data_IF_914657502495
#
_entry.id   IF_914657502495
#
_cell.length_a   1.000
_cell.length_b   1.000
_cell.length_c   1.000
_cell.angle_alpha   90.00
_cell.angle_beta   90.00
_cell.angle_gamma   90.00
#
_symmetry.space_group_name_H-M   'P 1'
#
loop_
_entity.id
_entity.type
_entity.pdbx_description
1 polymer ?
#
# COMPACT_ATOMS: atom_id res chain seq x y z
N UNK A 1 9.23 14.62 0.06
CA UNK A 1 7.59 14.24 0.27
C UNK A 1 6.75 15.90 0.65
N UNK A 2 5.94 15.38 -0.05
CA UNK A 2 4.79 16.91 -0.19
C UNK A 2 3.14 16.96 -0.16
N UNK A 3 2.61 17.97 -0.34
CA UNK A 3 1.38 18.08 -1.02
C UNK A 3 0.93 18.87 -1.90
N UNK A 4 0.07 19.22 -2.18
CA UNK A 4 -1.12 20.05 -3.63
C UNK A 4 -1.31 21.21 -2.15
N UNK A 5 -1.04 22.33 -2.44
CA UNK A 5 -2.04 23.19 -2.01
C UNK A 5 -2.43 24.21 -2.79
N UNK A 6 -3.92 24.27 -2.92
CA UNK A 6 -4.56 25.18 -4.71
C UNK A 6 -3.83 24.79 -5.94
N UNK A 7 -3.37 23.22 -5.92
CA UNK A 7 -2.86 23.00 -7.19
C UNK A 7 -1.26 23.28 -7.38
N UNK A 8 -0.60 24.01 -6.49
CA UNK A 8 0.84 24.26 -6.49
C UNK A 8 1.22 23.51 -5.24
N UNK A 9 2.58 22.39 -5.59
CA UNK A 9 3.31 21.79 -5.19
C UNK A 9 4.35 22.30 -4.08
N UNK A 10 4.13 21.52 -2.88
CA UNK A 10 4.79 22.02 -1.68
C UNK A 10 5.80 21.03 -0.93
N UNK A 11 6.85 21.38 -0.73
CA UNK A 11 7.50 19.71 0.10
C UNK A 11 7.48 20.18 1.52
N UNK A 12 6.22 19.30 2.19
CA UNK A 12 6.28 19.86 3.33
C UNK A 12 5.87 18.05 3.65
N UNK A 13 6.57 17.76 4.72
CA UNK A 13 6.23 16.55 5.33
C UNK A 13 5.30 16.66 6.03
N UNK A 14 4.32 15.55 7.13
CA UNK A 14 3.76 16.30 8.51
C UNK A 14 4.26 16.68 9.52
N UNK A 15 3.26 17.66 9.75
CA UNK A 15 3.43 18.29 10.95
C UNK A 15 3.26 17.52 11.83
N UNK A 16 3.81 16.80 13.01
CA UNK A 16 4.07 15.80 14.03
C UNK A 16 3.80 16.81 15.35
N UNK A 17 4.60 18.29 15.17
CA UNK A 17 4.33 19.14 16.22
C UNK A 17 3.37 19.22 16.41
N UNK A 18 2.30 19.82 15.76
CA UNK A 18 0.96 20.00 15.77
C UNK A 18 -0.07 18.66 16.41
N UNK A 19 0.49 17.25 16.45
CA UNK A 19 -0.02 16.37 16.99
C UNK A 19 0.32 15.56 17.75
N UNK A 20 1.69 16.87 18.79
CA UNK A 20 1.97 16.06 20.07
C UNK A 20 3.03 14.92 19.79
N UNK A 21 3.72 14.84 18.14
CA UNK A 21 4.86 14.10 18.11
C UNK A 21 4.18 12.83 17.43
N UNK A 22 3.04 12.57 17.39
CA UNK A 22 2.43 11.55 16.70
C UNK A 22 2.18 11.86 14.93
N UNK A 23 2.62 10.61 14.30
CA UNK A 23 1.93 10.31 12.67
C UNK A 23 0.84 10.21 13.07
N UNK A 24 -0.09 11.17 12.01
CA UNK A 24 -1.17 11.23 11.86
C UNK A 24 -1.48 11.17 10.72
N UNK A 25 -2.51 10.18 9.36
CA UNK A 25 -2.71 10.08 8.67
C UNK A 25 -4.03 10.71 8.12
N UNK A 26 -4.10 11.57 7.37
CA UNK A 26 -4.92 11.93 6.14
C UNK A 26 -5.68 11.19 5.60
N UNK A 27 -6.89 11.06 5.41
CA UNK A 27 -8.12 10.46 4.48
C UNK A 27 -7.21 11.07 2.87
N UNK A 28 -7.97 10.02 2.07
CA UNK A 28 -7.62 10.13 0.36
C UNK A 28 -9.18 10.41 0.37
N UNK A 29 -8.99 11.85 -1.24
CA UNK A 29 -10.29 12.22 -1.59
C UNK A 29 -11.15 11.64 -2.99
N UNK A 30 -10.28 11.31 -3.77
CA UNK A 30 -11.00 10.58 -4.31
C UNK A 30 -11.26 8.92 -4.40
N UNK A 31 -12.89 8.61 -4.29
CA UNK A 31 -13.41 8.00 -3.80
C UNK A 31 -14.55 6.73 -4.52
N UNK A 32 -14.82 7.20 -5.92
CA UNK A 32 -15.57 6.13 -6.98
C UNK A 32 -15.35 5.16 -6.85
N UNK A 33 -16.20 4.19 -7.39
CA UNK A 33 -15.82 2.78 -7.56
C UNK A 33 -16.01 2.69 -9.39
N UNK A 34 -15.01 1.41 -9.25
CA UNK A 34 -15.35 0.51 -10.61
C UNK A 34 -16.17 -0.79 -10.25
N UNK A 35 -17.50 -0.97 -10.98
CA UNK A 35 -18.57 -1.85 -10.75
C UNK A 35 -18.69 -2.61 -12.25
N UNK A 36 -19.27 -3.79 -11.84
CA UNK A 36 -19.50 -4.91 -13.53
C UNK A 36 -20.62 -3.85 -14.10
N UNK A 37 -21.50 -3.29 -13.57
CA UNK A 37 -22.04 -2.53 -14.50
C UNK A 37 -22.43 -0.68 -14.70
N UNK A 38 -21.33 -0.10 -14.34
CA UNK A 38 -21.14 0.77 -14.21
C UNK A 38 -21.93 2.05 -12.73
N UNK A 39 -22.61 1.19 -12.46
CA UNK A 39 -23.79 1.57 -10.35
C UNK A 39 -22.08 2.45 -9.78
N UNK A 40 -22.85 2.98 -8.94
CA UNK A 40 -21.93 4.18 -8.00
C UNK A 40 -21.27 2.66 -6.94
N UNK A 41 -20.78 3.05 -6.00
CA UNK A 41 -20.28 1.76 -5.46
C UNK A 41 -20.74 2.42 -3.78
N UNK A 42 -20.08 1.64 -2.83
CA UNK A 42 -20.48 1.59 -1.38
C UNK A 42 -19.84 3.33 -1.00
N UNK A 43 -18.48 4.17 -1.42
CA UNK A 43 -18.36 5.75 -1.17
C UNK A 43 -18.32 5.96 -2.99
N UNK A 44 -17.60 7.67 -2.34
CA UNK A 44 -18.09 8.43 -3.84
C UNK A 44 -19.44 8.80 -4.16
N UNK A 45 -19.28 9.22 -5.63
CA UNK A 45 -20.72 9.94 -5.82
C UNK A 45 -20.84 9.28 -7.43
N UNK A 46 -19.65 8.42 -8.23
CA UNK A 46 -20.42 7.79 -9.30
C UNK A 46 -19.81 6.64 -9.45
N UNK A 47 -20.41 5.90 -10.20
CA UNK A 47 -20.13 4.56 -10.72
C UNK A 47 -18.82 4.71 -12.30
N UNK A 48 -18.20 3.23 -12.12
CA UNK A 48 -17.57 3.22 -14.02
C UNK A 48 -17.24 2.34 -14.10
N UNK A 49 -18.07 1.55 -14.94
CA UNK A 49 -18.17 0.35 -15.62
C UNK A 49 -16.90 -0.19 -16.23
N UNK A 50 -16.37 -1.42 -15.28
CA UNK A 50 -15.61 -2.26 -15.65
C UNK A 50 -15.80 -2.48 -17.14
N UNK A 51 -14.25 -2.13 -17.92
CA UNK A 51 -14.24 -2.25 -19.42
C UNK A 51 -12.27 -2.89 -19.38
N UNK A 52 -11.87 -3.69 -19.97
CA UNK A 52 -10.42 -4.49 -20.51
C UNK A 52 -9.86 -2.75 -21.24
N UNK A 53 -9.01 -3.00 -20.94
CA UNK A 53 -7.42 -1.59 -21.14
C UNK A 53 -7.91 -0.38 -20.95
N UNK A 54 -9.13 -0.08 -20.10
CA UNK A 54 -9.89 1.19 -19.78
C UNK A 54 -9.02 1.65 -19.03
N UNK A 55 -8.55 0.92 -17.88
CA UNK A 55 -7.96 1.81 -16.48
C UNK A 55 -6.35 1.64 -16.55
N UNK A 56 -5.62 1.97 -15.84
CA UNK A 56 -4.35 2.66 -14.93
C UNK A 56 -4.58 2.48 -13.43
N UNK A 57 -3.03 1.84 -13.35
CA UNK A 57 -2.85 2.07 -11.68
C UNK A 57 -1.24 2.78 -12.11
N UNK A 58 -1.56 3.99 -10.88
CA UNK A 58 -0.32 4.56 -10.86
C UNK A 58 0.24 3.97 -9.68
N UNK A 59 1.28 3.36 -9.25
CA UNK A 59 2.35 2.44 -8.19
C UNK A 59 3.45 2.72 -7.55
N UNK A 60 3.74 2.56 -6.53
CA UNK A 60 5.25 2.24 -6.04
C UNK A 60 5.44 0.97 -5.61
N UNK A 61 6.53 0.40 -5.97
CA UNK A 61 7.07 -1.19 -5.75
C UNK A 61 7.51 -1.18 -4.12
N UNK A 62 7.83 0.12 -3.84
CA UNK A 62 7.96 0.59 -2.24
C UNK A 62 7.16 0.33 -1.72
N UNK A 63 5.81 0.93 -1.89
CA UNK A 63 4.65 1.43 -1.11
C UNK A 63 3.71 0.59 -0.37
N UNK A 64 3.48 -0.28 0.48
CA UNK A 64 2.40 -1.38 1.21
C UNK A 64 0.92 -1.33 0.65
N UNK A 65 0.87 0.11 0.69
CA UNK A 65 -0.69 0.74 0.37
C UNK A 65 -0.71 0.18 -1.17
N UNK A 66 0.45 0.10 -2.30
CA UNK A 66 -0.15 0.35 -4.18
C UNK A 66 0.41 -1.29 -3.71
N UNK A 67 1.72 -2.11 -3.21
CA UNK A 67 1.58 -3.31 -3.07
C UNK A 67 -0.03 -4.65 -2.89
N UNK A 68 -0.65 -3.70 -2.08
CA UNK A 68 -1.83 -4.22 -2.18
C UNK A 68 -2.60 -4.91 -3.49
N UNK A 69 -3.20 -3.56 -4.34
CA UNK A 69 -3.58 -3.37 -5.95
C UNK A 69 -2.99 -4.56 -6.52
N UNK A 70 -1.43 -4.09 -6.66
CA UNK A 70 -0.42 -5.34 -7.22
C UNK A 70 -0.32 -6.78 -7.15
N UNK A 71 -0.83 -7.09 -5.69
CA UNK A 71 -1.51 -8.34 -5.55
C UNK A 71 -2.69 -8.88 -6.15
N UNK A 72 -3.71 -7.68 -5.76
CA UNK A 72 -4.74 -8.51 -6.29
C UNK A 72 -4.90 -8.61 -7.93
N UNK A 73 -4.70 -7.65 -8.63
CA UNK A 73 -4.16 -7.04 -9.65
C UNK A 73 -3.39 -8.89 -10.36
N UNK A 74 -2.42 -9.10 -9.92
CA UNK A 74 -1.80 -10.66 -10.17
C UNK A 74 -3.10 -11.87 -9.70
N UNK A 75 -3.29 -11.50 -8.71
CA UNK A 75 -4.18 -13.04 -8.06
C UNK A 75 -5.89 -13.07 -9.21
N UNK A 76 -6.04 -11.94 -9.72
CA UNK A 76 -7.11 -11.74 -10.63
C UNK A 76 -7.11 -12.19 -11.88
N UNK A 77 -5.78 -11.88 -12.01
CA UNK A 77 -5.07 -11.88 -13.82
C UNK A 77 -5.33 -10.95 -14.35
N UNK A 78 -5.31 -9.64 -14.15
CA UNK A 78 -5.69 -8.39 -14.87
C UNK A 78 -4.65 -7.79 -15.26
N UNK A 79 -3.65 -7.87 -15.48
CA UNK A 79 -2.26 -7.52 -15.99
C UNK A 79 -2.69 -7.39 -17.66
N UNK A 80 -3.09 -8.21 -18.62
CA UNK A 80 -3.97 -7.41 -19.85
C UNK A 80 -5.23 -6.37 -19.95
N UNK A 81 -5.35 -6.53 -18.55
CA UNK A 81 -7.09 -5.87 -18.28
C UNK A 81 -6.37 -4.03 -18.08
N UNK A 82 -5.57 -4.09 -17.29
CA UNK A 82 -5.33 -2.92 -16.16
C UNK A 82 -3.91 -2.40 -16.77
N UNK A 83 -3.06 -1.84 -17.14
CA UNK A 83 -1.75 -0.75 -17.22
C UNK A 83 -0.90 -0.35 -16.03
N UNK A 84 -0.27 0.15 -15.81
CA UNK A 84 0.93 0.10 -14.57
C UNK A 84 1.46 1.40 -14.90
N UNK A 85 2.08 2.51 -14.28
CA UNK A 85 2.90 3.04 -14.28
C UNK A 85 3.49 2.67 -12.80
N UNK A 86 4.93 2.68 -12.90
CA UNK A 86 5.91 2.49 -11.45
C UNK A 86 6.40 3.93 -11.60
N UNK A 87 6.23 4.21 -10.11
CA UNK A 87 7.58 5.51 -9.77
C UNK A 87 8.75 5.44 -9.24
N UNK A 88 9.53 6.39 -9.16
CA UNK A 88 11.05 5.95 -8.78
C UNK A 88 10.80 5.73 -7.20
N UNK A 89 11.69 4.69 -6.93
CA UNK A 89 11.73 4.75 -5.60
C UNK A 89 12.19 5.55 -4.35
N UNK A 90 13.13 6.66 -5.00
CA UNK A 90 13.33 7.45 -4.01
C UNK A 90 12.51 8.62 -4.23
N UNK A 91 11.33 9.38 -2.79
CA UNK A 91 10.56 10.44 -2.95
C UNK A 91 11.29 11.73 -2.30
N UNK A 92 11.78 12.35 -2.77
CA UNK A 92 12.44 13.31 -2.16
C UNK A 92 11.62 15.05 -2.82
N UNK A 93 12.35 16.10 -3.03
CA UNK A 93 11.72 16.99 -2.57
C UNK A 93 10.52 17.20 -3.96
N UNK A 94 10.65 16.59 -4.83
CA UNK A 94 9.60 16.42 -5.81
C UNK A 94 7.96 15.59 -5.34
N UNK A 95 8.23 14.67 -4.62
CA UNK A 95 7.68 13.89 -4.07
C UNK A 95 8.13 12.25 -5.13
N UNK A 96 6.85 11.80 -5.62
CA UNK A 96 6.79 10.85 -6.38
C UNK A 96 7.04 11.22 -7.88
N UNK A 97 8.41 10.49 -8.61
CA UNK A 97 8.72 10.76 -10.04
C UNK A 97 8.27 9.73 -10.93
N UNK A 98 8.75 9.75 -12.28
CA UNK A 98 8.94 8.88 -13.07
C UNK A 98 9.88 9.23 -14.07
N UNK A 99 11.23 9.82 -13.37
CA UNK A 99 12.61 9.68 -13.61
C UNK A 99 13.08 8.54 -13.95
N UNK A 100 13.99 7.86 -14.80
CA UNK A 100 14.35 7.15 -15.35
C UNK A 100 15.19 5.81 -14.04
N UNK A 101 14.95 4.39 -14.10
CA UNK A 101 15.64 3.80 -12.86
C UNK A 101 14.99 2.08 -13.00
N UNK A 102 16.04 1.63 -12.80
CA UNK A 102 15.79 0.29 -12.32
C UNK A 102 14.41 0.11 -11.89
N UNK A 103 13.59 -0.97 -12.34
CA UNK A 103 11.58 -1.01 -12.18
C UNK A 103 10.74 0.17 -12.49
N UNK A 104 11.14 1.55 -12.94
CA UNK A 104 10.67 2.22 -12.95
C UNK A 104 9.63 2.16 -14.12
N UNK A 105 8.45 2.70 -14.26
CA UNK A 105 7.86 2.19 -15.56
C UNK A 105 7.13 3.94 -15.46
N UNK A 106 7.41 5.20 -16.99
CA UNK A 106 6.74 6.16 -16.79
C UNK A 106 5.23 6.35 -17.14
N UNK A 107 5.09 7.54 -17.42
CA UNK A 107 3.30 7.89 -17.09
C UNK A 107 2.90 7.88 -18.98
N UNK A 108 2.89 6.83 -19.44
CA UNK A 108 1.90 6.93 -20.87
C UNK A 108 0.79 7.82 -21.18
N UNK A 109 0.37 8.27 -20.05
CA UNK A 109 -1.35 8.99 -20.80
C UNK A 109 -0.71 10.79 -20.41
N UNK A 110 0.26 11.12 -19.32
CA UNK A 110 0.69 12.43 -19.73
C UNK A 110 2.07 12.98 -19.89
N UNK A 111 2.86 11.99 -19.74
CA UNK A 111 3.82 12.04 -20.16
C UNK A 111 4.88 13.11 -18.80
N UNK A 112 3.46 13.09 -17.44
CA UNK A 112 4.36 13.56 -16.33
C UNK A 112 5.31 12.75 -15.68
N UNK A 113 6.38 14.21 -15.46
CA UNK A 113 7.26 14.05 -14.89
C UNK A 113 7.06 13.95 -13.17
N UNK A 114 6.11 13.96 -12.64
CA UNK A 114 6.01 13.87 -11.19
C UNK A 114 4.52 13.79 -11.55
N UNK A 115 4.46 12.59 -10.18
CA UNK A 115 2.88 12.22 -9.97
C UNK A 115 2.30 13.21 -9.59
N UNK A 116 2.13 14.10 -8.87
CA UNK A 116 1.29 15.44 -8.61
C UNK A 116 1.24 16.07 -10.05
N UNK A 117 1.41 16.21 -11.23
CA UNK A 117 1.40 16.74 -12.72
C UNK A 117 -0.11 15.66 -13.15
N UNK A 118 0.00 14.79 -12.42
CA UNK A 118 -1.16 13.50 -12.61
C UNK A 118 -2.83 14.43 -11.73
N UNK A 119 -2.35 14.42 -10.72
CA UNK A 119 -3.36 15.05 -9.98
C UNK A 119 -3.63 16.74 -10.07
N UNK A 120 -3.31 17.46 -10.55
CA UNK A 120 -3.75 18.71 -10.48
C UNK A 120 -3.86 18.41 -12.45
N UNK A 121 -3.94 17.50 -13.27
CA UNK A 121 -4.13 17.09 -14.67
C UNK A 121 -5.39 17.38 -14.49
N UNK A 122 -6.13 16.38 -13.15
CA UNK A 122 -7.21 16.17 -13.25
C UNK A 122 -8.21 17.04 -12.46
N UNK A 123 -7.79 17.84 -11.60
CA UNK A 123 -8.21 18.49 -10.31
C UNK A 123 -7.47 19.77 -10.32
N UNK A 124 -7.29 20.64 -10.89
CA UNK A 124 -6.03 21.74 -11.16
C UNK A 124 -5.71 22.85 -9.41
N UNK A 125 -7.08 22.52 -8.82
CA UNK A 125 -6.89 23.59 -7.26
C UNK A 125 -6.78 22.53 -6.44
N UNK A 126 -6.35 20.93 -7.10
CA UNK A 126 -6.34 19.61 -5.56
C UNK A 126 -5.43 20.33 -4.44
N UNK A 127 -6.27 20.07 -3.22
CA UNK A 127 -5.44 20.28 -1.72
C UNK A 127 -5.43 19.00 -1.31
N UNK A 128 -4.65 18.59 -1.11
CA UNK A 128 -3.98 17.18 -0.72
C UNK A 128 -2.67 16.50 -0.68
N UNK A 129 -2.27 15.40 -0.01
CA UNK A 129 -1.63 14.60 -0.50
C UNK A 129 -1.30 14.12 -1.28
N UNK A 130 -0.40 13.83 -2.26
CA UNK A 130 -0.03 12.81 -3.94
C UNK A 130 0.26 11.90 -2.96
N UNK A 131 -0.68 10.93 -3.00
CA UNK A 131 -0.64 9.44 -2.73
C UNK A 131 -0.60 8.27 -3.79
N UNK A 132 0.69 7.09 -3.90
CA UNK A 132 0.16 5.29 -4.91
C UNK A 132 -0.67 4.90 -3.49
N UNK A 133 -1.70 3.89 -4.11
CA UNK A 133 -1.72 3.89 -5.49
C UNK A 133 -2.83 4.98 -6.00
N UNK A 134 -2.97 4.86 -7.53
CA UNK A 134 -4.09 5.95 -8.14
C UNK A 134 -4.68 4.96 -8.90
N UNK A 135 -6.02 4.95 -9.11
CA UNK A 135 -6.88 4.22 -10.27
C UNK A 135 -7.73 5.24 -11.04
N UNK A 136 -6.99 5.00 -12.28
CA UNK A 136 -7.01 6.14 -13.44
C UNK A 136 -7.80 5.59 -14.31
N UNK A 137 -9.47 6.19 -15.04
CA UNK A 137 -10.00 6.35 -15.92
C UNK A 137 -9.45 6.70 -17.25
N UNK A 138 -8.91 6.36 -18.26
CA UNK A 138 -8.16 6.49 -19.68
C UNK A 138 -9.59 7.30 -20.05
N UNK A 139 -10.11 6.64 -20.18
CA UNK A 139 -11.57 7.35 -21.16
C UNK A 139 -11.86 8.74 -20.49
N UNK A 140 -12.13 9.15 -19.77
CA UNK A 140 -12.68 9.78 -18.47
C UNK A 140 -11.73 11.20 -18.36
N UNK A 141 -10.60 10.48 -18.57
CA UNK A 141 -9.15 10.99 -17.74
C UNK A 141 -9.38 11.51 -16.76
N UNK A 142 -10.01 10.71 -15.69
CA UNK A 142 -10.16 11.43 -14.42
C UNK A 142 -9.53 10.09 -13.34
N UNK A 143 -9.16 10.34 -12.24
CA UNK A 143 -9.06 9.43 -10.81
C UNK A 143 -10.13 9.24 -10.55
N UNK A 144 -10.27 7.67 -10.62
CA UNK A 144 -11.21 7.02 -9.82
C UNK A 144 -11.27 6.82 -8.45
N UNK A 145 -10.11 6.42 -7.76
CA UNK A 145 -9.61 6.20 -6.47
C UNK A 145 -8.26 6.12 -6.37
N UNK A 146 -8.13 6.97 -4.92
CA UNK A 146 -6.95 6.62 -4.35
C UNK A 146 -7.05 5.99 -3.03
N UNK A 147 -7.91 4.92 -2.62
CA UNK A 147 -8.24 4.57 -1.53
C UNK A 147 -7.28 2.86 -1.45
N UNK A 148 -6.27 2.47 -1.46
CA UNK A 148 -5.93 1.39 -1.25
C UNK A 148 -7.07 0.34 -1.32
N UNK A 149 -7.48 0.09 -0.10
CA UNK A 149 -8.62 -0.52 0.29
C UNK A 149 -10.05 -0.59 -0.29
N UNK A 150 -10.15 0.12 -0.76
CA UNK A 150 -11.18 0.31 -1.58
C UNK A 150 -11.35 -0.62 -3.34
N UNK A 151 -9.95 0.14 -3.80
CA UNK A 151 -9.06 -0.46 -5.06
C UNK A 151 -9.38 -1.58 -4.88
N UNK A 152 -8.78 -2.51 -3.90
CA UNK A 152 -8.61 -4.31 -4.02
C UNK A 152 -10.19 -5.00 -3.60
N UNK A 153 -11.04 -3.76 -3.21
CA UNK A 153 -12.69 -4.79 -3.62
C UNK A 153 -13.15 -3.99 -4.88
N UNK A 154 -12.89 -3.60 -5.55
CA UNK A 154 -13.05 -3.51 -7.19
C UNK A 154 -12.55 -3.91 -7.67
N UNK A 155 -11.28 -4.59 -7.94
CA UNK A 155 -10.87 -5.62 -8.49
C UNK A 155 -10.93 -7.05 -8.04
N UNK A 156 -11.25 -7.30 -7.20
CA UNK A 156 -11.74 -8.73 -6.38
C UNK A 156 -13.02 -9.13 -7.74
N UNK A 157 -13.91 -8.31 -8.14
CA UNK A 157 -15.05 -8.70 -8.17
C UNK A 157 -15.47 -8.35 -10.07
N UNK A 158 -15.28 -6.86 -9.76
CA UNK A 158 -15.76 -5.72 -11.17
C UNK A 158 -15.36 -6.46 -12.34
N UNK A 159 -14.40 -7.04 -12.80
CA UNK A 159 -13.94 -7.58 -13.90
C UNK A 159 -14.05 -9.32 -14.35
N UNK A 160 -15.03 -9.98 -13.01
CA UNK A 160 -15.17 -11.37 -13.65
C UNK A 160 -15.90 -11.79 -14.44
N UNK A 161 -16.62 -11.00 -15.26
CA UNK A 161 -17.66 -10.91 -16.44
C UNK A 161 -16.48 -10.55 -17.72
N UNK A 162 -15.40 -10.01 -17.42
CA UNK A 162 -14.34 -9.99 -18.45
C UNK A 162 -13.19 -11.02 -18.70
N UNK A 163 -13.23 -12.09 -18.08
CA UNK A 163 -12.40 -13.01 -17.97
C UNK A 163 -11.25 -12.78 -16.64
N UNK A 164 -11.25 -12.27 -15.97
CA UNK A 164 -10.99 -12.07 -14.67
C UNK A 164 -10.28 -13.45 -14.39
N UNK A 165 -9.52 -13.79 -13.27
CA UNK A 165 -9.22 -15.38 -13.34
C UNK A 165 -10.45 -15.43 -11.65
N UNK A 166 -10.61 -16.71 -11.82
CA UNK A 166 -11.99 -16.80 -10.88
C UNK A 166 -11.24 -16.62 -9.18
N UNK A 167 -12.06 -16.27 -8.08
CA UNK A 167 -11.43 -16.32 -7.32
C UNK A 167 -12.62 -14.93 -6.21
N UNK A 168 -13.24 -15.39 -5.21
CA UNK A 168 -13.21 -13.86 -4.72
C UNK A 168 -12.62 -14.14 -3.22
N UNK A 169 -12.34 -12.65 -2.65
CA UNK A 169 -11.07 -13.16 -1.49
C UNK A 169 -12.30 -11.80 -0.27
N UNK A 170 -12.76 -11.60 -1.04
CA UNK A 170 -14.44 -11.07 0.21
C UNK A 170 -16.04 -11.35 0.11
N UNK A 171 -15.59 -12.83 0.27
CA UNK A 171 -16.64 -14.06 0.55
C UNK A 171 -17.80 -13.39 1.56
N UNK A 172 -18.85 -13.12 1.47
CA UNK A 172 -19.82 -12.18 1.66
C UNK A 172 -20.08 -13.40 3.38
N UNK A 173 -20.12 -14.66 3.05
CA UNK A 173 -20.18 -14.98 4.44
C UNK A 173 -19.06 -14.99 5.73
N UNK A 174 -17.89 -14.45 5.39
CA UNK A 174 -17.06 -13.91 5.75
C UNK A 174 -16.67 -12.63 5.96
N UNK A 175 -17.67 -11.32 5.77
CA UNK A 175 -17.26 -9.87 5.19
C UNK A 175 -17.54 -9.48 6.65
N UNK A 176 -17.83 -10.03 7.67
CA UNK A 176 -17.91 -9.16 9.29
C UNK A 176 -16.61 -9.28 9.75
N UNK A 177 -16.14 -10.91 9.83
CA UNK A 177 -14.84 -11.06 10.09
C UNK A 177 -13.91 -10.42 9.47
N UNK A 178 -13.72 -10.36 8.15
CA UNK A 178 -12.54 -9.73 7.40
C UNK A 178 -12.55 -8.21 7.90
N UNK A 179 -14.03 -7.41 7.46
CA UNK A 179 -13.68 -6.10 8.31
C UNK A 179 -13.09 -5.72 9.60
N UNK A 180 -13.27 -6.91 10.54
CA UNK A 180 -12.93 -6.75 11.77
C UNK A 180 -11.30 -7.22 12.04
N UNK A 181 -11.08 -7.83 11.03
CA UNK A 181 -9.40 -8.54 11.74
C UNK A 181 -8.73 -6.91 10.45
N UNK A 182 -9.54 -6.90 9.49
CA UNK A 182 -8.94 -5.25 8.31
C UNK A 182 -9.07 -4.04 9.34
N UNK A 183 -9.79 -4.06 10.05
CA UNK A 183 -9.61 -2.82 11.06
C UNK A 183 -8.46 -2.63 12.42
N UNK A 184 -8.13 -3.81 12.98
CA UNK A 184 -7.10 -4.41 13.91
C UNK A 184 -6.06 -4.12 12.84
N UNK A 185 -5.59 -4.92 12.00
CA UNK A 185 -4.44 -4.67 11.14
C UNK A 185 -4.17 -3.28 10.91
N UNK A 186 -5.22 -2.66 10.50
CA UNK A 186 -5.15 -1.50 9.82
C UNK A 186 -4.26 -0.16 10.99
N UNK A 187 -5.43 -0.53 11.80
CA UNK A 187 -4.86 0.74 13.27
C UNK A 187 -3.45 0.37 14.26
N UNK A 188 -3.44 -1.17 13.99
CA UNK A 188 -2.54 -1.28 14.87
C UNK A 188 -1.09 -1.98 14.53
N UNK A 189 -0.98 -2.73 13.23
CA UNK A 189 0.29 -3.41 12.57
C UNK A 189 0.23 -1.93 11.17
N UNK A 190 -0.50 -2.18 9.97
CA UNK A 190 -0.15 -1.10 8.75
C UNK A 190 0.39 -0.21 9.61
N UNK A 191 -0.63 0.90 9.83
CA UNK A 191 -0.14 2.24 10.58
C UNK A 191 0.76 2.32 11.91
N UNK A 192 0.59 1.17 12.67
CA UNK A 192 1.74 0.92 13.59
C UNK A 192 3.24 0.70 13.39
N UNK A 193 3.34 0.34 12.30
CA UNK A 193 4.45 0.67 11.90
C UNK A 193 5.35 2.50 11.46
N UNK A 194 4.30 3.00 10.87
CA UNK A 194 4.22 3.97 10.76
C UNK A 194 4.12 5.16 11.85
N UNK A 195 3.37 5.03 13.02
CA UNK A 195 3.56 5.54 13.92
C UNK A 195 4.75 5.53 14.63
N UNK A 196 5.02 4.50 15.19
CA UNK A 196 6.43 3.90 15.94
C UNK A 196 6.78 4.92 14.95
N UNK A 197 7.69 4.68 13.65
CA UNK A 197 8.86 5.00 13.10
C UNK A 197 8.99 6.49 12.61
N UNK A 198 7.37 7.44 12.57
CA UNK A 198 7.55 8.69 12.52
C UNK A 198 7.54 9.51 13.71
N UNK A 199 7.28 8.59 15.06
CA UNK A 199 6.99 9.28 16.54
C UNK A 199 8.58 10.07 16.27
N UNK A 200 8.24 11.46 16.95
CA UNK A 200 9.17 12.79 17.14
C UNK A 200 9.42 12.65 18.96
N UNK A 201 8.43 12.04 19.45
CA UNK A 201 8.63 12.18 20.78
C UNK A 201 9.00 10.46 21.70
N UNK A 202 9.94 10.29 22.24
CA UNK A 202 10.44 8.79 23.28
C UNK A 202 8.88 7.73 23.37
N UNK A 203 8.06 9.10 24.48
CA UNK A 203 6.62 8.37 24.94
C UNK A 203 6.10 7.65 24.18
N UNK A 204 5.46 8.32 23.11
CA UNK A 204 4.84 8.64 21.73
C UNK A 204 5.67 6.85 21.12
N UNK A 205 6.86 7.26 20.80
CA UNK A 205 7.52 5.82 20.31
C UNK A 205 7.26 4.46 21.30
N UNK A 206 7.41 4.79 22.43
CA UNK A 206 7.25 3.40 23.16
C UNK A 206 5.71 3.13 23.32
N UNK A 207 4.75 4.14 23.30
CA UNK A 207 3.33 3.52 23.33
C UNK A 207 3.16 2.91 22.29
N UNK A 208 3.28 3.37 21.07
CA UNK A 208 2.91 3.13 19.72
C UNK A 208 4.07 1.70 19.53
N UNK A 209 5.10 1.19 19.35
CA UNK A 209 6.07 0.48 19.40
C UNK A 209 5.65 -0.80 20.52
N UNK A 210 5.43 -0.87 21.49
CA UNK A 210 4.57 -1.27 22.34
C UNK A 210 2.98 -2.07 22.00
N UNK A 211 2.53 -1.22 21.45
CA UNK A 211 0.67 -1.85 20.87
C UNK A 211 1.09 -2.47 19.53
N UNK A 212 2.17 -2.31 18.63
CA UNK A 212 2.49 -3.02 17.44
C UNK A 212 3.11 -4.08 18.15
N UNK A 213 3.52 -4.65 18.89
CA UNK A 213 3.76 -5.53 19.26
C UNK A 213 3.27 -6.44 19.78
N UNK A 214 2.59 -6.20 20.69
CA UNK A 214 1.28 -6.56 21.21
C UNK A 214 0.14 -7.16 20.33
N UNK A 215 0.02 -6.21 19.08
CA UNK A 215 -0.66 -6.86 17.91
C UNK A 215 -0.23 -7.71 17.12
N UNK A 216 1.00 -8.01 17.24
CA UNK A 216 2.20 -9.11 16.22
C UNK A 216 2.02 -10.06 16.97
N UNK A 217 1.91 -10.25 18.49
CA UNK A 217 1.78 -11.86 19.42
C UNK A 217 0.40 -12.02 19.12
N UNK A 218 -0.80 -11.14 19.17
CA UNK A 218 -1.83 -11.62 19.09
C UNK A 218 -2.44 -12.58 17.43
N UNK A 219 -1.57 -11.80 16.71
CA UNK A 219 -1.53 -12.69 15.08
C UNK A 219 -0.79 -13.80 14.93
N UNK A 220 0.46 -13.99 15.97
CA UNK A 220 1.04 -15.25 16.01
C UNK A 220 0.12 -15.73 16.71
N UNK A 221 -0.92 -15.63 17.54
CA UNK A 221 -1.19 -16.80 18.53
C UNK A 221 -2.46 -17.26 17.71
N UNK A 222 -3.08 -16.53 16.55
CA UNK A 222 -3.97 -16.09 15.58
C UNK A 222 -3.77 -17.46 14.56
N UNK A 223 -2.69 -17.14 14.34
CA UNK A 223 -1.88 -18.26 13.13
C UNK A 223 -1.67 -19.65 13.50
N UNK A 224 -1.44 -19.67 14.99
CA UNK A 224 -0.81 -21.47 15.34
C UNK A 224 -1.61 -22.18 14.93
N UNK A 225 -3.24 -21.99 14.98
CA UNK A 225 -3.70 -23.10 14.01
C UNK A 225 -4.34 -23.17 13.10
N UNK A 226 -4.21 -22.33 12.16
CA UNK A 226 -4.61 -21.96 10.70
C UNK A 226 -4.09 -21.51 10.01
N UNK A 227 -3.74 -21.79 8.49
CA UNK A 227 -2.74 -20.83 7.43
C UNK A 227 -2.95 -20.02 7.09
N UNK A 228 -4.51 -19.66 6.81
CA UNK A 228 -4.70 -18.09 7.22
C UNK A 228 -5.31 -17.14 8.29
N UNK A 229 -5.79 -15.81 8.15
CA UNK A 229 -6.47 -15.15 8.82
C UNK A 229 -8.12 -15.51 9.13
N UNK A 230 -8.49 -15.80 8.19
CA UNK A 230 -10.29 -15.66 7.81
C UNK A 230 -10.57 -16.88 6.97
N UNK A 231 -11.08 -17.96 7.44
CA UNK A 231 -11.83 -18.96 6.79
C UNK A 231 -10.61 -19.73 6.46
N UNK A 232 -9.42 -20.16 6.42
CA UNK A 232 -8.41 -21.14 6.16
C UNK A 232 -7.89 -20.64 4.81
N UNK A 233 -8.41 -20.10 4.20
CA UNK A 233 -8.27 -19.44 2.91
C UNK A 233 -7.33 -18.24 2.35
N UNK A 234 -6.80 -18.17 1.48
CA UNK A 234 -6.36 -16.32 1.49
C UNK A 234 -7.63 -15.50 1.16
N UNK A 235 -7.91 -14.67 2.18
CA UNK A 235 -8.79 -13.22 2.01
C UNK A 235 -7.99 -11.76 2.13
N UNK A 236 -8.94 -10.70 1.69
CA UNK A 236 -8.57 -9.32 1.99
C UNK A 236 -7.72 -9.06 3.23
N UNK A 237 -7.75 -9.83 4.12
CA UNK A 237 -6.97 -9.61 5.29
C UNK A 237 -5.73 -9.84 5.10
N UNK A 238 -5.32 -11.25 4.69
CA UNK A 238 -4.33 -11.45 4.32
C UNK A 238 -3.50 -10.75 3.55
N UNK A 239 -4.21 -10.02 2.15
CA UNK A 239 -2.83 -9.12 1.51
C UNK A 239 -3.33 -8.02 2.35
N UNK A 240 -4.13 -7.49 3.23
CA UNK A 240 -3.59 -6.31 4.12
C UNK A 240 -2.81 -6.52 5.04
N UNK A 241 -2.39 -7.54 5.75
CA UNK A 241 -1.35 -8.03 6.39
C UNK A 241 0.02 -7.59 6.09
N UNK A 242 0.11 -8.94 5.03
CA UNK A 242 1.58 -9.78 4.21
C UNK A 242 2.04 -7.89 3.48
N UNK A 243 1.49 -6.83 3.09
CA UNK A 243 2.15 -6.15 3.37
C UNK A 243 3.33 -5.28 3.69
N UNK A 244 2.86 -5.19 4.91
CA UNK A 244 3.56 -5.07 5.90
C UNK A 244 4.22 -5.96 6.43
N UNK A 245 3.93 -7.45 6.87
CA UNK A 245 4.80 -8.24 7.31
C UNK A 245 6.17 -8.76 6.21
N UNK A 246 6.25 -8.69 4.81
CA UNK A 246 7.48 -8.49 3.66
C UNK A 246 8.37 -7.33 3.56
N UNK A 247 7.57 -6.08 4.49
CA UNK A 247 8.78 -5.49 4.59
C UNK A 247 9.19 -5.25 6.24
N UNK A 248 9.01 -5.97 7.14
CA UNK A 248 9.39 -6.07 8.52
C UNK A 248 10.57 -5.99 9.04
N UNK A 249 11.66 -6.63 8.24
CA UNK A 249 12.86 -7.21 8.66
C UNK A 249 13.52 -6.18 7.93
N UNK A 250 13.24 -5.85 6.66
CA UNK A 250 13.97 -5.28 5.77
C UNK A 250 14.38 -3.73 5.66
N UNK A 251 12.98 -3.00 6.29
CA UNK A 251 12.61 -1.61 6.61
C UNK A 251 12.19 -0.92 7.75
N UNK A 252 11.10 -1.86 8.79
CA UNK A 252 10.28 -1.53 9.47
C UNK A 252 11.15 -1.54 11.03
N UNK A 253 12.02 -3.04 11.08
CA UNK A 253 12.92 -3.28 12.50
C UNK A 253 14.18 -2.49 12.22
N UNK A 254 14.86 -2.37 11.19
CA UNK A 254 15.97 -0.94 11.57
C UNK A 254 15.35 0.38 11.35
N UNK A 255 14.85 0.30 10.19
CA UNK A 255 14.69 2.07 10.08
C UNK A 255 13.59 2.93 10.75
N UNK A 256 12.79 2.40 11.11
CA UNK A 256 11.55 2.52 12.05
C UNK A 256 11.85 1.95 13.47
N UNK A 257 12.96 1.56 13.75
CA UNK A 257 13.23 1.10 14.85
C UNK A 257 12.13 0.29 15.61
N UNK A 258 11.45 -0.71 15.04
CA UNK A 258 10.32 -1.84 15.26
C UNK A 258 10.92 -2.72 15.82
N UNK A 259 11.85 -2.94 16.50
CA UNK A 259 13.10 -3.76 16.46
C UNK A 259 13.01 -4.60 18.57
N UNK A 260 11.68 -4.60 19.12
CA UNK A 260 11.49 -5.37 19.76
C UNK A 260 11.65 -6.91 19.68
N UNK A 261 11.39 -7.56 18.36
CA UNK A 261 11.17 -8.72 18.56
C UNK A 261 11.74 -8.84 16.35
N UNK A 262 12.80 -9.66 16.02
CA UNK A 262 12.51 -9.72 14.15
C UNK A 262 11.42 -10.56 13.73
N UNK A 263 10.98 -9.90 12.64
CA UNK A 263 9.66 -11.23 12.47
C UNK A 263 9.84 -12.48 11.96
N UNK A 264 11.35 -12.37 11.86
CA UNK A 264 11.93 -14.39 11.42
C UNK A 264 11.79 -14.80 13.14
N UNK A 265 11.37 -14.40 14.38
CA UNK A 265 11.78 -14.31 15.71
C UNK A 265 10.30 -15.24 15.75
N UNK A 266 9.25 -14.74 14.81
CA UNK A 266 7.39 -15.04 15.12
C UNK A 266 7.52 -16.51 13.99
N UNK A 267 7.41 -17.54 14.46
CA UNK A 267 7.25 -19.07 13.82
C UNK A 267 5.81 -18.68 12.93
N UNK A 268 5.02 -18.73 13.46
CA UNK A 268 3.78 -18.71 12.78
C UNK A 268 3.63 -17.56 11.49
N UNK A 269 3.63 -15.93 12.29
CA UNK A 269 3.89 -15.22 11.45
C UNK A 269 4.58 -15.64 10.17
N UNK A 270 6.10 -16.01 10.51
CA UNK A 270 7.05 -16.30 9.53
C UNK A 270 6.46 -16.76 8.50
N UNK A 271 6.29 -18.00 9.03
CA UNK A 271 5.63 -19.15 7.80
C UNK A 271 4.90 -18.49 7.35
N UNK A 272 3.71 -18.32 7.42
CA UNK A 272 2.51 -17.13 7.00
C UNK A 272 2.55 -16.49 6.18
N UNK A 273 4.33 -15.60 5.91
CA UNK A 273 4.64 -14.71 5.50
C UNK A 273 5.42 -15.27 4.02
N UNK A 274 5.81 -16.59 4.22
CA UNK A 274 6.16 -17.12 3.63
C UNK A 274 5.49 -17.79 2.22
N UNK A 275 4.37 -18.58 3.04
CA UNK A 275 3.79 -19.10 2.41
C UNK A 275 2.65 -18.14 1.57
N UNK A 276 2.28 -16.61 1.62
CA UNK A 276 2.24 -15.68 0.64
C UNK A 276 2.83 -15.29 -0.08
N UNK A 277 4.23 -15.42 -0.01
CA UNK A 277 5.19 -14.90 -0.65
C UNK A 277 5.90 -15.89 -1.68
N UNK A 278 5.07 -17.41 -1.32
CA UNK A 278 5.27 -18.52 -2.46
C UNK A 278 4.24 -18.64 -3.56
N UNK A 279 3.08 -17.91 -3.35
CA UNK A 279 2.15 -18.06 -3.71
C UNK A 279 2.31 -17.71 -5.34
N UNK A 280 1.81 -18.17 -6.32
CA UNK A 280 2.28 -17.85 -7.59
C UNK A 280 1.63 -16.70 -8.15
N UNK A 281 3.08 -15.64 -8.60
CA UNK A 281 2.87 -14.63 -8.77
C UNK A 281 2.99 -13.50 -8.02
N UNK A 282 3.18 -13.91 -6.54
CA UNK A 282 2.82 -13.05 -5.58
C UNK A 282 4.22 -12.43 -5.13
N UNK A 283 5.80 -13.36 -5.32
CA UNK A 283 7.34 -13.02 -5.52
C UNK A 283 7.00 -12.08 -5.80
N UNK A 284 6.62 -11.66 -7.48
CA UNK A 284 6.74 -11.07 -8.10
C UNK A 284 6.36 -9.11 -8.27
N UNK A 285 5.47 -9.54 -7.21
CA UNK A 285 4.82 -7.94 -6.70
C UNK A 285 5.41 -7.79 -5.72
N UNK A 286 6.63 -7.91 -5.09
CA UNK A 286 8.01 -7.48 -4.14
C UNK A 286 8.84 -7.15 -4.51
N UNK A 287 9.55 -5.78 -4.83
CA UNK A 287 10.49 -5.42 -5.19
C UNK A 287 11.49 -5.10 -3.56
N UNK A 288 12.26 -5.51 -3.02
CA UNK A 288 13.39 -5.22 -2.16
C UNK A 288 13.97 -4.29 -2.25
N UNK A 289 14.40 -3.85 -3.43
CA UNK A 289 15.29 -3.15 -3.58
C UNK A 289 14.61 -1.52 -4.01
N UNK A 290 13.37 -1.31 -4.55
CA UNK A 290 12.84 -0.56 -4.30
C UNK A 290 12.26 -0.08 -3.12
N UNK A 291 11.77 -1.31 -2.08
CA UNK A 291 11.68 -0.85 -0.69
C UNK A 291 12.22 -0.40 -0.05
N UNK A 292 13.97 -1.32 0.22
CA UNK A 292 15.25 0.01 1.13
C UNK A 292 15.48 1.07 0.24
N UNK A 293 15.42 1.17 -0.56
CA UNK A 293 15.84 2.33 -1.64
C UNK A 293 15.23 3.51 -0.90
N UNK A 294 13.61 3.38 -1.21
CA UNK A 294 12.91 4.17 -0.58
C UNK A 294 12.77 4.57 1.23
N UNK A 295 12.87 3.81 1.59
CA UNK A 295 13.12 4.15 3.33
C UNK A 295 13.91 4.85 3.54
N UNK A 296 14.72 3.94 3.14
CA UNK A 296 16.51 4.69 3.99
C UNK A 296 16.91 6.16 3.09
N UNK A 297 16.27 5.83 1.40
CA UNK A 297 16.99 6.88 0.92
C UNK A 297 16.04 8.14 1.10
N UNK A 298 14.72 8.13 0.87
CA UNK A 298 14.00 9.62 1.16
C UNK A 298 13.51 9.95 2.16
N UNK A 299 13.22 9.04 4.02
CA UNK A 299 13.31 9.70 4.72
C UNK A 299 14.41 10.17 5.79
N UNK A 300 15.05 11.40 4.88
CA UNK A 300 16.68 12.01 5.42
C UNK A 300 16.12 12.35 6.91
N UNK A 301 15.11 12.80 7.93
CA UNK A 301 14.59 12.90 9.04
C UNK A 301 15.17 12.03 10.07
N UNK A 302 15.01 10.37 9.72
CA UNK A 302 15.50 9.13 9.99
C UNK A 302 16.93 8.68 9.91
N UNK A 303 17.26 8.97 8.55
CA UNK A 303 18.30 8.61 8.03
C UNK A 303 19.32 9.78 7.40
N UNK A 304 19.56 10.52 7.68
CA UNK A 304 20.20 11.86 7.20
C UNK A 304 21.62 11.75 6.41
N UNK A 305 22.12 10.31 6.32
CA UNK A 305 22.81 9.88 5.49
C UNK A 305 22.84 9.38 4.18
N UNK A 306 21.38 8.86 4.20
CA UNK A 306 20.82 8.00 2.61
C UNK A 306 21.58 6.62 2.76
N UNK A 307 22.14 6.06 3.57
CA UNK A 307 23.11 4.45 3.05
C UNK A 307 22.04 3.83 3.39
N UNK A 308 22.03 2.85 2.60
CA UNK A 308 20.92 1.52 2.28
C UNK A 308 21.76 0.88 2.64
N UNK A 309 21.56 -0.46 4.13
CA UNK A 309 21.43 -1.29 4.20
C UNK A 309 21.66 -2.58 3.25
N UNK A 310 22.75 -3.06 3.39
CA UNK A 310 22.76 -4.55 2.42
C UNK A 310 21.64 -5.87 2.82
N UNK A 311 21.66 -5.96 4.21
CA UNK A 311 20.64 -7.05 5.17
C UNK A 311 19.23 -6.74 5.03
N UNK A 312 18.24 -7.31 5.89
CA UNK A 312 18.64 -8.57 6.25
C UNK A 312 18.89 -9.65 5.11
N UNK A 313 19.86 -10.83 5.21
CA UNK A 313 19.16 -11.79 3.78
C UNK A 313 17.80 -12.44 4.60
N UNK A 314 16.92 -12.74 3.92
CA UNK A 314 16.15 -13.58 4.45
C UNK A 314 15.33 -14.80 3.64
N UNK A 315 15.12 -16.01 4.51
CA UNK A 315 15.24 -17.21 3.70
C UNK A 315 13.77 -17.49 3.54
N UNK A 316 13.52 -17.11 1.71
CA UNK A 316 11.87 -17.23 1.24
C UNK A 316 11.59 -18.70 0.74
N UNK A 317 12.26 -19.79 1.03
CA UNK A 317 12.16 -20.90 0.45
C UNK A 317 11.36 -21.79 1.66
#
# INVERSE_FOLDING_TARGET
MGLLVDGQWVDQWYDTKKTGGRFVRTQTQFRNWITADGSAGPTGQAGYKAETNRYHLYVSLACPWASRTLMIRTLKGLEDMISISVVHPLMLEHGWTFEEGEGVIGDPIFQARYLHEVYTAVKPDYTGRVTVPVLFDKKTKTIVNNESSEIIRMLNTAFDGLGAKPGNYVPDQWLEEIDTVNDFVYHRINNGVYKAGFATKQEVYEEEVTALFAALDQMEERLAGQDYLVGNRLTEADIRLFTTLVRFDAVYFGHFKCNLKPLTAYPNLWAYTKRIYQLPGMAQTVNFDHIKRHYYGSHKTINPTGVIPLGPTLDWD
#
